data_IF_388560410839
#
_entry.id   IF_388560410839
#
_cell.length_a   1.000
_cell.length_b   1.000
_cell.length_c   1.000
_cell.angle_alpha   90.00
_cell.angle_beta   90.00
_cell.angle_gamma   90.00
#
_symmetry.space_group_name_H-M   'P 1'
#
loop_
_entity.id
_entity.type
_entity.pdbx_description
1 polymer ?
#
# COMPACT_ATOMS: atom_id res chain seq x y z
N UNK A 1 -18.99 -24.14 -3.45
CA UNK A 1 -19.64 -23.30 -2.76
C UNK A 1 -18.97 -22.06 -3.12
N UNK A 2 -18.93 -21.49 -4.40
CA UNK A 2 -18.39 -20.27 -5.25
C UNK A 2 -18.63 -19.10 -4.57
N UNK A 3 -17.64 -18.64 -4.21
CA UNK A 3 -17.94 -17.18 -3.01
C UNK A 3 -18.84 -15.91 -4.32
N UNK A 4 -19.78 -15.62 -3.66
CA UNK A 4 -20.51 -14.09 -4.70
C UNK A 4 -19.66 -13.05 -4.86
N UNK A 5 -18.90 -13.11 -3.95
CA UNK A 5 -17.16 -11.69 -4.68
C UNK A 5 -16.45 -12.12 -5.33
N UNK A 6 -16.49 -12.84 -6.31
CA UNK A 6 -15.75 -13.70 -7.05
C UNK A 6 -16.17 -12.39 -8.56
N UNK A 7 -16.85 -11.93 -9.01
CA UNK A 7 -17.83 -10.94 -9.95
C UNK A 7 -17.16 -9.77 -9.87
N UNK A 8 -17.38 -9.16 -8.61
CA UNK A 8 -16.87 -7.46 -8.00
C UNK A 8 -15.46 -7.57 -8.72
N UNK A 9 -14.60 -8.95 -8.83
CA UNK A 9 -13.31 -8.34 -9.44
C UNK A 9 -13.10 -9.17 -10.81
N UNK A 10 -14.02 -9.47 -11.87
CA UNK A 10 -14.09 -9.76 -12.97
C UNK A 10 -14.65 -8.23 -13.88
N UNK A 11 -15.22 -7.53 -13.41
CA UNK A 11 -16.39 -6.15 -13.81
C UNK A 11 -15.32 -5.08 -13.63
N UNK A 12 -14.12 -4.97 -13.23
CA UNK A 12 -13.34 -4.00 -13.53
C UNK A 12 -12.78 -3.49 -14.67
N UNK A 13 -13.51 -2.46 -14.91
CA UNK A 13 -13.20 -2.57 -16.53
C UNK A 13 -11.66 -2.08 -17.13
N UNK A 14 -11.67 -3.31 -17.93
CA UNK A 14 -10.36 -3.12 -18.95
C UNK A 14 -10.89 -1.56 -19.89
N UNK A 15 -9.94 -1.20 -19.11
CA UNK A 15 -9.39 0.03 -20.66
C UNK A 15 -8.93 -0.22 -21.51
N UNK A 16 -9.71 -0.59 -22.38
CA UNK A 16 -9.00 -0.72 -23.72
C UNK A 16 -8.68 0.23 -24.37
N UNK A 17 -7.66 0.34 -24.56
CA UNK A 17 -6.68 1.57 -25.58
C UNK A 17 -7.50 2.94 -26.00
N UNK A 18 -7.48 3.98 -25.76
CA UNK A 18 -7.58 5.34 -26.24
C UNK A 18 -6.36 6.33 -25.79
N UNK A 19 -5.15 6.09 -26.20
CA UNK A 19 -4.10 7.01 -25.89
C UNK A 19 -3.79 7.46 -24.61
N UNK A 20 -3.18 6.73 -24.60
CA UNK A 20 -2.02 6.98 -22.97
C UNK A 20 -1.13 7.77 -23.23
N UNK A 21 -1.82 9.21 -22.79
CA UNK A 21 -1.05 9.72 -22.32
C UNK A 21 -0.95 9.61 -20.33
N UNK A 22 0.42 9.11 -19.92
CA UNK A 22 0.78 8.53 -19.06
C UNK A 22 0.53 10.12 -18.71
N UNK A 23 -0.68 10.16 -17.37
CA UNK A 23 -0.79 10.89 -16.40
C UNK A 23 0.19 9.96 -15.19
N UNK A 24 1.27 11.01 -15.47
CA UNK A 24 2.67 10.70 -14.17
C UNK A 24 1.93 10.83 -12.91
N UNK A 25 1.43 10.22 -12.36
CA UNK A 25 0.92 9.83 -11.15
C UNK A 25 2.29 9.46 -10.46
N UNK A 26 2.83 10.42 -9.83
CA UNK A 26 4.15 9.62 -9.32
C UNK A 26 4.43 9.13 -8.39
N UNK A 27 5.27 7.92 -9.33
CA UNK A 27 5.46 6.61 -9.24
C UNK A 27 5.87 6.12 -7.73
N UNK A 28 4.63 5.49 -6.93
CA UNK A 28 4.88 5.44 -5.68
C UNK A 28 6.48 4.38 -5.43
N UNK A 29 7.37 5.09 -4.60
CA UNK A 29 8.60 4.35 -4.40
C UNK A 29 8.47 2.46 -4.45
N UNK A 30 7.59 2.47 -3.78
CA UNK A 30 6.95 0.91 -3.12
C UNK A 30 7.03 0.36 -5.06
N UNK A 31 6.73 0.63 -6.24
CA UNK A 31 6.33 0.20 -7.37
C UNK A 31 7.92 -0.30 -7.66
N UNK A 32 9.24 0.53 -7.36
CA UNK A 32 10.76 0.37 -7.64
C UNK A 32 11.14 -0.68 -6.70
N UNK A 33 10.38 -1.72 -6.12
CA UNK A 33 10.87 -2.82 -5.13
C UNK A 33 10.89 -3.98 -6.25
N UNK A 34 11.91 -4.72 -6.19
CA UNK A 34 12.48 -5.89 -7.23
C UNK A 34 11.12 -7.02 -6.95
N UNK A 35 10.36 -7.13 -5.97
CA UNK A 35 9.16 -8.42 -6.03
C UNK A 35 8.53 -7.33 -5.90
N UNK A 36 7.86 -6.26 -6.60
CA UNK A 36 6.83 -5.63 -6.37
C UNK A 36 5.88 -6.04 -8.03
N UNK A 37 4.72 -6.72 -8.03
CA UNK A 37 4.19 -7.21 -8.73
C UNK A 37 3.17 -6.28 -9.78
N UNK A 38 3.22 -5.79 -10.83
CA UNK A 38 2.17 -4.91 -11.44
C UNK A 38 1.02 -4.91 -12.59
N UNK A 39 1.13 -6.14 -12.44
CA UNK A 39 -0.54 -6.95 -12.40
C UNK A 39 -1.24 -6.59 -11.45
N UNK A 40 -2.81 -6.34 -12.26
CA UNK A 40 -3.86 -6.36 -11.85
C UNK A 40 -4.96 -7.78 -11.15
N UNK A 41 -3.78 -8.70 -10.82
CA UNK A 41 -4.47 -9.72 -10.20
C UNK A 41 -4.66 -9.94 -8.55
N UNK A 42 -5.82 -10.54 -8.18
CA UNK A 42 -5.48 -10.83 -6.67
C UNK A 42 -4.06 -11.41 -6.24
N UNK A 43 -3.80 -12.54 -6.71
CA UNK A 43 -2.88 -12.53 -6.24
C UNK A 43 -1.43 -11.71 -6.25
N UNK A 44 -1.05 -10.97 -7.24
CA UNK A 44 -0.30 -9.63 -7.69
C UNK A 44 -0.56 -8.76 -6.40
N UNK A 45 -2.29 -8.50 -5.91
CA UNK A 45 -2.18 -7.39 -4.83
C UNK A 45 -1.74 -8.11 -3.54
N UNK A 46 -1.95 -9.58 -2.93
CA UNK A 46 -1.51 -10.56 -2.26
C UNK A 46 -0.27 -10.29 -2.08
N UNK A 47 0.64 -10.33 -3.01
CA UNK A 47 2.29 -10.29 -3.04
C UNK A 47 2.66 -9.05 -2.57
N UNK A 48 2.25 -8.19 -3.08
CA UNK A 48 2.16 -6.48 -2.64
C UNK A 48 1.81 -5.91 -1.50
N UNK A 49 0.51 -6.65 -1.14
CA UNK A 49 0.11 -6.57 0.55
C UNK A 49 1.33 -7.21 0.96
N UNK A 50 2.03 -8.52 0.83
CA UNK A 50 2.46 -9.15 2.13
C UNK A 50 4.20 -8.36 1.75
N UNK A 51 4.70 -7.58 0.95
CA UNK A 51 5.55 -6.61 0.97
C UNK A 51 5.37 -5.65 2.13
N UNK A 52 4.62 -4.72 2.15
CA UNK A 52 4.11 -4.19 2.83
C UNK A 52 4.03 -3.82 4.56
N UNK A 53 3.71 -5.43 4.46
CA UNK A 53 3.23 -5.80 5.91
C UNK A 53 4.68 -6.08 6.31
N UNK A 54 5.48 -6.54 5.45
CA UNK A 54 6.71 -7.36 5.75
C UNK A 54 7.24 -6.72 7.20
N UNK A 55 7.69 -5.30 6.76
CA UNK A 55 8.65 -4.41 8.07
C UNK A 55 7.89 -4.69 9.27
N UNK A 56 6.22 -4.82 9.53
CA UNK A 56 5.67 -4.63 11.27
C UNK A 56 6.42 -6.23 11.77
N UNK A 57 5.77 -7.28 10.49
CA UNK A 57 6.24 -8.67 11.01
C UNK A 57 7.73 -8.51 11.99
N UNK A 58 8.76 -8.26 10.61
CA UNK A 58 9.99 -8.12 11.52
C UNK A 58 10.51 -7.54 12.77
N UNK A 59 9.63 -6.30 12.57
CA UNK A 59 9.45 -5.76 13.93
C UNK A 59 9.17 -6.15 14.87
N UNK A 60 8.10 -6.72 15.23
CA UNK A 60 7.52 -7.60 16.01
C UNK A 60 8.24 -8.72 16.54
N UNK A 61 9.41 -9.72 15.39
CA UNK A 61 10.18 -10.54 15.69
C UNK A 61 11.89 -10.05 16.68
N UNK A 62 11.56 -8.77 15.84
CA UNK A 62 13.17 -8.45 16.71
C UNK A 62 13.24 -7.63 17.86
N UNK A 63 12.09 -6.97 18.40
CA UNK A 63 11.52 -6.09 19.55
C UNK A 63 11.69 -6.60 20.53
N UNK A 64 11.57 -7.87 21.08
CA UNK A 64 11.63 -8.75 22.22
C UNK A 64 13.36 -8.16 22.49
N UNK A 65 14.32 -9.07 21.26
CA UNK A 65 15.75 -8.85 21.34
C UNK A 65 16.06 -7.55 21.39
N UNK A 66 16.02 -6.63 20.77
CA UNK A 66 15.83 -5.13 21.17
C UNK A 66 16.16 -4.49 22.28
N UNK A 67 14.93 -5.19 23.37
CA UNK A 67 15.03 -5.08 24.82
C UNK A 67 15.89 -5.97 25.53
N UNK A 68 16.83 -6.49 25.01
CA UNK A 68 18.00 -7.03 25.67
C UNK A 68 19.14 -6.25 25.08
N UNK A 69 19.07 -6.24 24.00
CA UNK A 69 20.40 -5.79 23.14
C UNK A 69 19.90 -4.50 22.48
N UNK A 70 19.81 -3.07 23.31
CA UNK A 70 19.25 -1.72 23.06
C UNK A 70 20.42 -1.18 21.34
N UNK A 71 19.72 -1.21 20.04
CA UNK A 71 20.27 -0.45 18.98
C UNK A 71 19.40 0.16 18.15
N UNK A 72 19.68 1.97 18.94
CA UNK A 72 18.79 2.88 18.46
C UNK A 72 18.55 3.20 17.03
N UNK A 73 19.50 2.32 15.81
CA UNK A 73 19.92 3.18 15.05
C UNK A 73 18.64 1.95 14.25
N UNK A 74 18.72 0.89 14.41
CA UNK A 74 18.02 -0.09 13.92
C UNK A 74 16.47 0.10 14.33
N UNK A 75 16.30 0.46 15.33
CA UNK A 75 14.82 1.03 15.85
C UNK A 75 14.33 2.22 15.20
N UNK A 76 15.03 3.23 14.72
CA UNK A 76 14.83 4.07 14.44
C UNK A 76 14.78 3.75 12.68
N UNK A 77 15.41 2.88 12.02
CA UNK A 77 15.07 2.30 10.83
C UNK A 77 14.05 1.79 10.39
N UNK A 78 13.17 1.14 11.35
CA UNK A 78 12.08 0.72 11.60
C UNK A 78 10.82 1.17 11.65
N UNK A 79 11.07 2.34 12.09
CA UNK A 79 10.91 3.32 12.46
C UNK A 79 10.07 4.15 10.72
N UNK A 80 11.05 4.67 10.13
CA UNK A 80 11.09 5.03 9.14
C UNK A 80 10.93 4.06 8.37
N UNK A 81 10.73 3.06 7.94
CA UNK A 81 10.10 2.58 6.80
C UNK A 81 9.07 1.64 7.26
N UNK A 82 7.95 1.83 8.54
CA UNK A 82 6.86 1.48 8.58
C UNK A 82 6.03 2.84 8.24
N UNK A 83 6.69 4.02 8.69
CA UNK A 83 6.51 5.60 8.49
C UNK A 83 5.72 5.54 6.59
N UNK A 84 7.09 4.75 5.81
CA UNK A 84 6.75 5.04 4.38
C UNK A 84 5.66 4.01 4.43
N UNK A 85 5.72 2.77 5.00
CA UNK A 85 4.45 1.94 4.46
C UNK A 85 2.82 2.42 4.89
N UNK A 86 2.99 3.10 5.76
CA UNK A 86 1.48 3.75 6.15
C UNK A 86 1.38 5.02 5.35
N UNK A 87 2.20 5.37 4.68
CA UNK A 87 1.72 6.17 3.31
C UNK A 87 0.84 5.57 2.33
N UNK A 88 0.90 4.51 2.44
CA UNK A 88 0.39 3.72 1.20
C UNK A 88 -1.20 3.63 1.22
N UNK A 89 -1.87 3.18 2.87
CA UNK A 89 -2.84 3.67 3.36
C UNK A 89 -3.44 4.82 3.41
N UNK A 90 -3.02 5.68 3.50
CA UNK A 90 -3.10 7.28 3.59
C UNK A 90 -3.11 7.74 1.54
N UNK A 91 -2.92 6.89 0.86
CA UNK A 91 -3.31 7.29 -0.44
C UNK A 91 -4.56 7.38 -0.69
N UNK A 92 -5.33 8.17 -1.10
CA UNK A 92 -6.81 8.26 -1.38
C UNK A 92 -7.24 7.20 -2.47
N UNK A 93 -7.88 6.38 -2.23
CA UNK A 93 -8.30 5.11 -3.17
C UNK A 93 -8.86 6.56 -4.46
N UNK A 94 -8.08 5.52 -5.57
CA UNK A 94 -8.29 6.24 -7.28
C UNK A 94 -10.21 5.64 -7.14
N UNK A 95 -11.12 6.69 -6.95
CA UNK A 95 -12.58 7.02 -7.09
C UNK A 95 -13.13 6.94 -6.26
N UNK A 96 -12.76 7.50 -4.88
CA UNK A 96 -13.50 7.81 -3.76
C UNK A 96 -13.41 9.34 -3.68
N UNK A 97 -14.33 9.99 -4.49
CA UNK A 97 -14.25 11.40 -4.24
C UNK A 97 -14.56 11.14 -2.60
N UNK A 98 -13.43 11.72 -1.51
CA UNK A 98 -14.04 11.67 -0.07
C UNK A 98 -14.79 13.03 -0.49
N UNK A 99 -15.77 13.62 1.08
CA UNK A 99 -16.21 14.44 1.63
C UNK A 99 -15.88 15.68 1.73
N UNK A 100 -16.60 16.78 0.80
CA UNK A 100 -15.19 18.02 0.33
C UNK A 100 -14.50 18.34 2.24
N UNK A 101 -13.43 18.63 2.09
CA UNK A 101 -12.93 18.65 3.74
C UNK A 101 -12.90 20.09 3.96
N UNK A 102 -13.10 20.78 2.55
CA UNK A 102 -13.69 22.57 2.78
C UNK A 102 -14.68 23.17 4.02
N UNK A 103 -15.36 21.87 4.46
CA UNK A 103 -16.86 22.38 5.15
C UNK A 103 -16.71 22.24 6.22
N UNK A 104 -15.53 22.17 6.64
CA UNK A 104 -14.75 22.29 8.08
C UNK A 104 -14.46 23.56 9.05
N UNK A 105 -14.27 24.55 8.17
CA UNK A 105 -14.29 25.87 8.71
C UNK A 105 -15.34 26.63 8.50
N UNK A 106 -16.11 27.01 9.84
CA UNK A 106 -17.54 28.07 9.92
C UNK A 106 -18.72 27.32 10.50
N UNK A 107 -18.65 26.80 11.62
CA UNK A 107 -19.63 26.81 12.52
C UNK A 107 -19.00 27.43 13.88
#
# INVERSE_FOLDING_TARGET
MVSLHADAFQHSPQLKGENATVSSSPLLPFKQHPFWELEMTWKSALNNLRLLRQPYCCWGWLEPWLQVFSIPELIYGFEQLMNWMDTFRLLPRPGLKGPNVLALKVA
#
